data_IF_994309366721
#
_entry.id   IF_994309366721
#
_cell.length_a   1.000
_cell.length_b   1.000
_cell.length_c   1.000
_cell.angle_alpha   90.00
_cell.angle_beta   90.00
_cell.angle_gamma   90.00
#
_symmetry.space_group_name_H-M   'P 1'
#
loop_
_entity.id
_entity.type
_entity.pdbx_description
1 polymer ?
#
# COMPACT_ATOMS: atom_id res chain seq x y z
N UNK A 1 -37.83 -17.86 3.35
CA UNK A 1 -36.38 -17.83 3.53
C UNK A 1 -35.79 -16.89 2.28
N UNK A 2 -35.46 -15.49 3.39
CA UNK A 2 -34.81 -14.15 2.67
C UNK A 2 -34.20 -13.21 3.86
N UNK A 3 -32.92 -13.63 4.07
CA UNK A 3 -32.43 -13.15 5.45
C UNK A 3 -30.80 -13.18 4.83
N UNK A 4 -29.72 -13.81 4.16
CA UNK A 4 -28.75 -13.72 3.75
C UNK A 4 -28.32 -12.57 3.11
N UNK A 5 -28.89 -12.29 2.20
CA UNK A 5 -28.84 -10.63 0.79
C UNK A 5 -28.37 -9.69 2.07
N UNK A 6 -29.15 -9.07 2.67
CA UNK A 6 -29.08 -8.38 3.61
C UNK A 6 -27.78 -7.83 4.21
N UNK A 7 -27.14 -8.93 4.94
CA UNK A 7 -26.36 -9.32 6.41
C UNK A 7 -24.91 -8.79 5.17
N UNK A 8 -24.93 -9.15 4.04
CA UNK A 8 -23.92 -9.65 3.11
C UNK A 8 -23.23 -8.40 2.83
N UNK A 9 -24.50 -7.67 2.56
CA UNK A 9 -24.16 -6.09 2.22
C UNK A 9 -23.55 -4.62 3.17
N UNK A 10 -23.93 -5.09 4.11
CA UNK A 10 -23.19 -4.07 5.15
C UNK A 10 -22.33 -4.42 5.53
N UNK A 11 -21.86 -5.95 5.83
CA UNK A 11 -20.88 -5.85 6.43
C UNK A 11 -19.54 -5.83 5.77
N UNK A 12 -20.00 -5.51 4.10
CA UNK A 12 -18.62 -5.33 2.66
C UNK A 12 -19.08 -3.86 3.37
N UNK A 13 -20.13 -3.06 3.43
CA UNK A 13 -20.03 -1.59 3.61
C UNK A 13 -18.71 -1.29 4.78
N UNK A 14 -19.20 -1.89 6.16
CA UNK A 14 -18.37 -1.63 7.13
C UNK A 14 -16.93 -2.05 6.80
N UNK A 15 -16.78 -3.08 6.26
CA UNK A 15 -15.74 -3.59 5.84
C UNK A 15 -14.39 -2.73 5.10
N UNK A 16 -15.27 -2.15 3.99
CA UNK A 16 -14.75 -0.68 3.54
C UNK A 16 -14.81 0.51 4.24
N UNK A 17 -15.32 0.83 4.70
CA UNK A 17 -15.08 2.02 5.43
C UNK A 17 -13.72 1.65 6.64
N UNK A 18 -13.83 0.87 7.44
CA UNK A 18 -12.48 0.05 8.03
C UNK A 18 -11.22 0.00 7.16
N UNK A 19 -11.37 -0.72 5.73
CA UNK A 19 -10.28 -0.28 5.00
C UNK A 19 -9.85 1.15 5.02
N UNK A 20 -10.62 2.06 4.75
CA UNK A 20 -10.45 3.61 4.26
C UNK A 20 -9.85 4.43 5.56
N UNK A 21 -10.22 4.55 6.69
CA UNK A 21 -10.07 4.78 8.04
C UNK A 21 -8.55 4.32 8.24
N UNK A 22 -8.11 3.15 7.82
CA UNK A 22 -6.48 3.13 8.22
C UNK A 22 -5.83 4.25 7.79
N UNK A 23 -4.60 4.07 8.28
CA UNK A 23 -3.33 5.26 8.32
C UNK A 23 -2.09 4.33 7.83
N UNK A 24 -1.93 4.46 6.48
CA UNK A 24 -0.58 3.73 5.78
C UNK A 24 0.40 4.32 6.46
N UNK A 25 1.45 3.74 6.65
CA UNK A 25 2.85 4.39 6.70
C UNK A 25 3.68 3.53 5.84
N UNK A 26 5.05 4.08 5.91
CA UNK A 26 6.41 4.07 5.22
C UNK A 26 7.16 2.29 6.03
N UNK A 27 7.69 1.79 5.81
CA UNK A 27 8.12 0.67 6.53
C UNK A 27 9.62 1.52 6.88
N UNK A 28 10.44 1.85 8.03
CA UNK A 28 11.59 2.26 8.62
C UNK A 28 12.69 1.32 7.64
N UNK A 29 12.35 0.19 7.47
CA UNK A 29 13.61 -0.69 6.85
C UNK A 29 13.55 -0.39 5.42
N UNK A 30 12.66 0.14 4.75
CA UNK A 30 12.88 0.40 3.61
C UNK A 30 13.73 1.53 2.70
N UNK A 31 14.93 0.91 2.25
CA UNK A 31 15.68 1.93 1.89
C UNK A 31 14.97 2.72 0.28
N UNK A 32 15.20 4.41 0.47
CA UNK A 32 14.80 5.16 -0.66
C UNK A 32 16.13 5.58 -1.27
N UNK A 33 15.65 5.79 -2.38
CA UNK A 33 16.79 6.25 -3.73
C UNK A 33 16.33 6.85 -4.57
N UNK A 34 16.57 8.32 -4.61
CA UNK A 34 16.14 8.84 -5.89
C UNK A 34 17.30 9.24 -7.44
N UNK A 35 17.01 8.80 -7.79
CA UNK A 35 17.79 7.94 -9.44
C UNK A 35 17.13 8.65 -11.15
N UNK A 36 17.71 9.26 -11.57
CA UNK A 36 17.10 10.36 -13.20
C UNK A 36 15.50 10.80 -12.79
N UNK A 37 15.25 11.39 -11.73
CA UNK A 37 13.69 12.13 -11.52
C UNK A 37 12.96 10.84 -11.06
N UNK A 38 13.42 9.43 -10.89
CA UNK A 38 12.61 8.36 -10.03
C UNK A 38 12.88 7.63 -9.39
N UNK A 39 11.81 8.03 -7.90
CA UNK A 39 12.03 7.54 -6.72
C UNK A 39 11.98 5.96 -6.88
N UNK A 40 13.04 5.40 -6.40
CA UNK A 40 13.78 3.62 -5.89
C UNK A 40 12.97 3.34 -4.50
N UNK A 41 12.02 2.18 -4.32
CA UNK A 41 12.03 1.93 -3.07
C UNK A 41 12.79 0.93 -2.81
N UNK A 42 14.28 0.07 -1.68
CA UNK A 42 14.29 -1.12 -1.61
C UNK A 42 14.21 -1.50 -0.13
N UNK A 43 13.59 -3.30 -0.61
CA UNK A 43 13.77 -3.56 0.67
C UNK A 43 14.15 -5.16 1.01
N UNK A 44 14.24 -5.54 2.34
CA UNK A 44 15.87 -6.64 2.52
C UNK A 44 14.82 -7.80 2.75
N UNK A 45 14.95 -8.77 2.19
CA UNK A 45 13.80 -9.71 2.71
C UNK A 45 14.85 -11.33 2.71
N UNK A 46 14.76 -11.70 3.90
CA UNK A 46 15.29 -13.49 4.23
C UNK A 46 14.71 -14.30 3.43
N UNK A 47 16.10 -15.34 2.86
CA UNK A 47 16.28 -16.04 2.24
C UNK A 47 15.61 -17.44 2.89
N UNK A 48 14.59 -18.06 1.69
CA UNK A 48 14.25 -19.14 2.31
C UNK A 48 15.38 -20.44 3.38
N UNK A 49 15.06 -21.12 4.06
CA UNK A 49 16.54 -21.84 5.00
C UNK A 49 16.85 -22.85 4.04
N UNK A 50 16.19 -23.31 2.86
CA UNK A 50 16.36 -23.99 1.52
C UNK A 50 17.66 -23.23 1.08
N UNK A 51 17.25 -22.23 0.47
CA UNK A 51 18.14 -21.48 -0.61
C UNK A 51 19.82 -21.57 0.62
N UNK A 52 19.79 -20.62 1.90
CA UNK A 52 20.75 -20.66 2.93
C UNK A 52 21.39 -21.72 3.20
N UNK A 53 21.05 -23.24 3.03
CA UNK A 53 21.62 -24.53 3.14
C UNK A 53 22.65 -24.83 1.98
N UNK A 54 22.46 -24.08 0.96
CA UNK A 54 22.69 -24.40 -0.60
C UNK A 54 24.19 -23.04 -0.65
N UNK A 55 24.34 -22.47 0.77
CA UNK A 55 25.18 -21.69 0.27
C UNK A 55 24.97 -20.10 -0.39
N UNK A 56 23.81 -20.17 -0.27
CA UNK A 56 22.91 -18.62 -0.93
C UNK A 56 23.47 -17.79 0.15
N UNK A 57 23.52 -16.36 -0.09
CA UNK A 57 23.31 -15.44 1.01
C UNK A 57 22.11 -15.21 1.55
N UNK A 58 22.07 -14.86 3.11
CA UNK A 58 20.42 -14.80 3.81
C UNK A 58 19.71 -13.92 4.25
N UNK A 59 20.76 -12.62 3.27
CA UNK A 59 19.60 -11.50 2.57
C UNK A 59 19.23 -11.84 0.76
N UNK A 60 17.97 -11.39 0.52
CA UNK A 60 18.06 -10.52 -0.71
C UNK A 60 17.38 -9.15 -0.73
N UNK A 61 17.39 -8.55 -1.55
CA UNK A 61 17.01 -7.10 -1.86
C UNK A 61 16.05 -7.07 -2.73
N UNK A 62 14.82 -6.33 -2.78
CA UNK A 62 14.25 -5.98 -4.02
C UNK A 62 13.90 -4.37 -4.20
N UNK A 63 14.43 -4.04 -5.32
CA UNK A 63 13.93 -2.35 -5.56
C UNK A 63 12.87 -2.37 -6.21
N UNK A 64 11.71 -1.53 -6.35
CA UNK A 64 10.77 -1.18 -7.10
C UNK A 64 11.12 0.51 -6.83
N UNK A 65 10.89 0.43 -8.53
CA UNK A 65 10.55 2.06 -8.84
C UNK A 65 8.84 2.56 -9.10
N UNK A 66 8.56 3.70 -8.77
CA UNK A 66 8.29 4.36 -8.72
C UNK A 66 7.42 5.05 -10.13
N UNK A 67 6.00 4.96 -10.43
CA UNK A 67 6.11 5.94 -11.28
C UNK A 67 5.70 7.09 -10.53
N UNK A 68 5.19 8.26 -11.35
CA UNK A 68 5.08 9.54 -11.36
C UNK A 68 3.60 9.55 -10.09
N UNK A 69 2.51 8.55 -10.43
CA UNK A 69 1.25 8.31 -9.46
C UNK A 69 1.66 7.74 -8.15
N UNK A 70 2.48 6.56 -8.43
CA UNK A 70 2.29 5.94 -7.10
C UNK A 70 3.61 6.61 -6.25
N UNK A 71 4.70 6.96 -6.98
CA UNK A 71 5.50 7.87 -5.89
C UNK A 71 4.59 9.15 -5.06
N UNK A 72 3.92 9.96 -6.09
CA UNK A 72 2.72 10.82 -4.85
C UNK A 72 1.60 10.13 -3.38
N UNK A 73 1.29 9.11 -3.96
CA UNK A 73 0.65 8.06 -3.58
C UNK A 73 1.56 7.42 -1.98
N UNK A 74 2.54 7.06 -2.33
CA UNK A 74 3.64 6.60 -1.82
C UNK A 74 4.35 7.51 -0.63
N UNK A 75 4.42 8.58 -1.11
CA UNK A 75 4.61 10.07 -0.32
C UNK A 75 3.75 10.37 0.59
N UNK A 76 2.37 10.02 0.77
CA UNK A 76 1.76 10.08 1.30
C UNK A 76 1.41 9.34 2.45
N UNK A 77 2.09 8.61 2.60
CA UNK A 77 2.27 7.46 3.67
C UNK A 77 2.98 7.36 4.45
N UNK A 78 2.40 8.53 5.47
CA UNK A 78 3.51 9.44 6.23
C UNK A 78 2.46 8.91 8.02
N UNK A 79 1.71 8.01 8.07
CA UNK A 79 1.31 7.48 8.92
C UNK A 79 0.24 8.22 9.90
N UNK A 80 0.06 9.74 8.77
CA UNK A 80 -0.89 10.97 9.70
C UNK A 80 -1.96 11.10 8.84
N UNK A 81 -2.40 10.82 7.28
CA UNK A 81 -3.31 10.53 6.67
C UNK A 81 -4.06 9.19 6.55
N UNK A 82 -5.70 9.24 6.11
CA UNK A 82 -6.46 7.94 6.17
C UNK A 82 -6.07 8.05 4.99
N UNK A 83 -6.42 6.39 4.40
CA UNK A 83 -6.40 5.59 2.91
C UNK A 83 -7.85 6.85 1.85
N UNK A 84 -8.80 7.27 2.96
CA UNK A 84 -9.68 7.84 2.28
C UNK A 84 -9.55 9.43 1.80
N UNK A 85 -8.71 10.12 2.83
CA UNK A 85 -8.11 11.14 2.55
C UNK A 85 -6.80 11.54 1.12
N UNK A 86 -5.85 9.54 1.51
CA UNK A 86 -5.31 10.29 0.52
C UNK A 86 -5.94 9.59 -1.42
N UNK A 87 -6.94 8.68 -1.05
CA UNK A 87 -7.95 8.80 -2.46
C UNK A 87 -8.43 10.29 -2.81
N UNK A 88 -8.85 10.71 -1.82
CA UNK A 88 -9.42 12.17 -2.12
C UNK A 88 -8.69 13.15 -2.63
N UNK A 89 -7.32 13.39 -2.05
CA UNK A 89 -6.11 13.80 -2.49
C UNK A 89 -5.74 13.30 -3.97
N UNK A 90 -5.56 12.39 -3.72
CA UNK A 90 -5.06 12.09 -5.75
C UNK A 90 -6.48 12.34 -6.69
N UNK A 91 -7.42 11.99 -6.44
CA UNK A 91 -8.57 12.72 -7.08
C UNK A 91 -8.38 13.64 -7.83
N UNK A 92 -8.05 14.84 -6.75
CA UNK A 92 -8.22 16.12 -7.01
C UNK A 92 -6.92 16.39 -7.76
N UNK A 93 -5.67 15.84 -7.25
CA UNK A 93 -4.20 16.16 -7.97
C UNK A 93 -4.55 15.86 -9.49
N UNK A 94 -4.92 14.35 -9.54
CA UNK A 94 -5.08 13.84 -11.37
C UNK A 94 -6.19 13.83 -11.88
N UNK A 95 -7.25 14.87 -11.36
CA UNK A 95 -8.86 15.31 -11.63
C UNK A 95 -9.25 14.14 -12.29
N UNK A 96 -9.56 13.05 -11.84
CA UNK A 96 -10.44 11.52 -12.30
C UNK A 96 -11.21 11.54 -10.74
N UNK A 97 -11.87 10.79 -11.50
CA UNK A 97 -13.61 10.57 -10.54
C UNK A 97 -13.03 9.37 -8.95
N UNK A 98 -13.67 10.03 -8.06
CA UNK A 98 -13.69 9.57 -6.92
C UNK A 98 -13.78 7.60 -6.74
N UNK A 99 -14.23 7.00 -7.44
CA UNK A 99 -14.58 5.78 -7.56
C UNK A 99 -13.65 5.13 -8.58
N UNK A 100 -12.87 5.81 -9.22
CA UNK A 100 -11.89 5.52 -10.05
C UNK A 100 -9.91 5.56 -8.84
N UNK A 101 -10.10 6.71 -8.75
CA UNK A 101 -9.21 7.29 -7.98
C UNK A 101 -9.19 6.03 -6.38
N UNK A 102 -10.43 5.76 -5.77
CA UNK A 102 -10.37 4.70 -4.89
C UNK A 102 -10.02 3.04 -5.34
N UNK A 103 -10.60 3.16 -6.28
CA UNK A 103 -9.69 1.63 -6.83
C UNK A 103 -7.95 1.78 -7.66
N UNK A 104 -7.95 2.53 -7.85
CA UNK A 104 -6.21 3.02 -8.01
C UNK A 104 -5.65 3.00 -7.11
N UNK A 105 -5.63 3.88 -5.83
CA UNK A 105 -5.06 3.65 -4.75
C UNK A 105 -5.30 2.71 -4.09
N UNK A 106 -6.05 1.96 -3.84
CA UNK A 106 -6.40 0.78 -2.90
C UNK A 106 -5.83 -0.30 -3.33
N UNK A 107 -5.74 -0.60 -4.71
CA UNK A 107 -4.83 -1.68 -5.37
C UNK A 107 -3.95 -1.29 -5.86
N UNK A 108 -2.83 -0.41 -5.33
CA UNK A 108 -1.41 0.06 -5.34
C UNK A 108 -0.98 -0.25 -3.68
N UNK A 109 -2.27 0.09 -2.88
CA UNK A 109 -1.70 0.33 -1.41
C UNK A 109 -1.96 -1.31 -1.02
N UNK A 110 -2.49 -2.08 -1.88
CA UNK A 110 -2.37 -3.35 -1.42
C UNK A 110 -1.08 -3.99 -2.25
N UNK A 111 -0.60 -3.52 -3.13
CA UNK A 111 1.01 -4.03 -3.97
C UNK A 111 1.39 -3.46 -2.50
N UNK A 112 1.95 -2.64 -2.47
CA UNK A 112 2.87 -2.26 -1.28
C UNK A 112 2.76 -2.82 -0.28
N UNK A 113 2.30 -2.91 0.40
CA UNK A 113 1.13 -3.78 1.56
C UNK A 113 2.30 -5.10 1.12
N UNK A 114 1.65 -5.72 -0.23
CA UNK A 114 2.00 -7.52 -0.01
C UNK A 114 3.83 -7.85 -0.38
N UNK A 115 4.42 -6.20 -0.94
CA UNK A 115 5.76 -6.64 -0.67
C UNK A 115 6.25 -5.68 0.38
N UNK A 116 6.00 -5.40 1.54
CA UNK A 116 6.43 -5.17 3.00
C UNK A 116 7.23 -3.47 2.75
N UNK A 117 6.23 -2.53 1.64
CA UNK A 117 6.94 -1.25 1.41
C UNK A 117 6.14 -0.33 2.56
N UNK A 118 4.85 -0.68 3.06
CA UNK A 118 4.57 0.18 3.63
C UNK A 118 3.40 -1.06 5.52
N UNK A 119 3.43 -0.35 6.36
CA UNK A 119 2.07 -0.82 6.62
C UNK A 119 0.89 -0.01 7.17
N UNK A 120 -0.24 -0.87 7.38
CA UNK A 120 -1.40 -0.17 7.96
C UNK A 120 -1.33 -0.08 9.83
N UNK A 121 -1.92 1.05 9.86
CA UNK A 121 -2.16 1.17 11.19
C UNK A 121 -3.73 1.28 11.59
N UNK A 122 -4.46 0.82 12.40
CA UNK A 122 -5.96 1.12 12.98
C UNK A 122 -5.54 2.20 13.82
N UNK A 123 -6.05 3.44 13.92
CA UNK A 123 -6.28 4.30 15.34
C UNK A 123 -7.56 3.73 16.01
N UNK A 124 -7.60 3.03 17.12
CA UNK A 124 -8.63 2.46 18.05
C UNK A 124 -9.50 3.93 18.33
#
# INVERSE_FOLDING_TARGET
>A
MAGRRGQSVEEKKAMRRTALSGHPHCLPAVRKEEKDGKLYVTVKYMRPRWQRLMGGAETCERTFGMDAYGRRVYELCDGRQTVESIVQRFATAVRVSLPESEMAVTKFMRTLLTKGLIAMEMKS
#
